data_IF_912549168267
#
_entry.id   IF_912549168267
#
_cell.length_a   1.000
_cell.length_b   1.000
_cell.length_c   1.000
_cell.angle_alpha   90.00
_cell.angle_beta   90.00
_cell.angle_gamma   90.00
#
_symmetry.space_group_name_H-M   'P 1'
#
loop_
_entity.id
_entity.type
_entity.pdbx_description
1 polymer ?
#
# COMPACT_ATOMS: atom_id res chain seq x y z
N UNK A 1 10.70 -27.88 -9.01
CA UNK A 1 9.55 -27.37 -9.01
C UNK A 1 10.38 -26.07 -9.31
N UNK A 2 9.52 -25.22 -10.41
CA UNK A 2 10.02 -23.98 -10.64
C UNK A 2 9.02 -22.78 -9.41
N UNK A 3 10.24 -21.91 -8.41
CA UNK A 3 9.51 -21.08 -7.80
C UNK A 3 8.98 -20.05 -8.67
N UNK A 4 8.06 -19.74 -9.20
CA UNK A 4 7.97 -18.36 -9.91
C UNK A 4 6.99 -17.65 -8.64
N UNK A 5 8.50 -16.59 -8.64
CA UNK A 5 8.17 -15.33 -7.82
C UNK A 5 7.47 -14.49 -8.34
N UNK A 6 6.54 -14.41 -8.68
CA UNK A 6 6.09 -13.46 -9.19
C UNK A 6 5.44 -12.23 -7.86
N UNK A 7 6.52 -11.05 -7.77
CA UNK A 7 5.83 -10.21 -7.55
C UNK A 7 4.73 -9.58 -8.07
N UNK A 8 3.92 -9.80 -7.45
CA UNK A 8 2.61 -9.38 -8.01
C UNK A 8 2.54 -7.50 -8.23
N UNK A 9 3.15 -6.96 -8.81
CA UNK A 9 3.23 -5.70 -9.24
C UNK A 9 1.76 -5.08 -9.97
N UNK A 10 1.25 -4.62 -8.83
CA UNK A 10 -0.28 -4.46 -9.36
C UNK A 10 -0.63 -2.60 -9.24
N UNK A 11 -1.81 -2.41 -9.86
CA UNK A 11 -1.84 -0.82 -9.67
C UNK A 11 -2.59 -0.46 -8.25
N UNK A 12 -2.19 0.32 -7.51
CA UNK A 12 -2.44 0.98 -6.22
C UNK A 12 -3.17 2.41 -6.24
N UNK A 13 -4.01 2.81 -5.52
CA UNK A 13 -4.00 4.86 -5.17
C UNK A 13 -3.76 4.70 -4.27
N UNK A 14 -2.55 5.47 -4.12
CA UNK A 14 -2.30 5.97 -2.66
C UNK A 14 -3.39 7.12 -2.51
N UNK A 15 -3.82 7.16 -1.46
CA UNK A 15 -4.95 8.13 -0.76
C UNK A 15 -4.23 8.98 0.64
N UNK A 16 -3.58 10.16 0.72
CA UNK A 16 -3.57 11.17 1.63
C UNK A 16 -4.41 11.46 2.14
N UNK A 17 -4.79 11.13 3.59
CA UNK A 17 -6.20 12.16 3.87
C UNK A 17 -6.00 13.20 4.62
N UNK A 18 -4.68 13.31 4.84
CA UNK A 18 -4.09 14.70 5.38
C UNK A 18 -3.92 16.04 4.13
N UNK A 19 -4.06 15.37 2.86
CA UNK A 19 -3.76 16.84 1.82
C UNK A 19 -4.27 16.16 1.34
N UNK A 20 -5.62 15.18 0.90
CA UNK A 20 -6.29 15.24 0.30
C UNK A 20 -6.69 14.79 -0.90
N UNK A 21 -5.10 14.15 -1.45
CA UNK A 21 -4.63 13.97 -2.47
C UNK A 21 -4.56 12.49 -2.76
N UNK A 22 -4.95 12.08 -4.21
CA UNK A 22 -4.68 10.93 -4.73
C UNK A 22 -4.26 10.45 -5.81
N UNK A 23 -3.63 10.05 -5.84
CA UNK A 23 -2.56 9.38 -7.03
C UNK A 23 -2.64 7.63 -7.16
N UNK A 24 -2.64 7.10 -8.71
CA UNK A 24 -2.52 5.81 -9.18
C UNK A 24 -0.88 5.62 -9.26
N UNK A 25 -0.07 4.81 -8.68
CA UNK A 25 0.84 3.95 -9.28
C UNK A 25 1.34 2.50 -9.00
N UNK A 26 2.19 2.04 -9.59
CA UNK A 26 2.38 0.34 -9.46
C UNK A 26 3.28 0.75 -7.89
N UNK A 27 2.65 -0.40 -7.16
CA UNK A 27 3.17 -1.19 -5.74
C UNK A 27 3.03 -2.57 -5.77
N UNK A 28 3.95 -3.35 -5.34
CA UNK A 28 3.68 -4.66 -4.59
C UNK A 28 2.47 -4.47 -3.77
N UNK A 29 2.63 -3.34 -2.72
CA UNK A 29 1.63 -3.20 -1.38
C UNK A 29 -0.10 -3.60 -1.83
N UNK A 30 -0.18 -4.39 -1.06
CA UNK A 30 -1.84 -4.63 -1.23
C UNK A 30 -2.44 -4.03 0.06
N UNK A 31 -3.92 -3.75 -0.08
CA UNK A 31 -4.62 -2.78 0.72
C UNK A 31 -6.01 -3.50 0.77
N UNK A 32 -6.33 -4.09 1.73
CA UNK A 32 -7.60 -4.79 2.56
C UNK A 32 -8.74 -3.56 1.53
N UNK A 33 -8.68 -2.14 1.65
CA UNK A 33 -9.82 -1.45 1.25
C UNK A 33 -9.55 -0.89 -0.20
N UNK A 34 -10.48 -0.83 -1.06
CA UNK A 34 -10.38 -0.68 -2.56
C UNK A 34 -11.53 0.85 -2.95
N UNK A 35 -10.92 1.44 -4.22
CA UNK A 35 -11.50 2.74 -4.01
C UNK A 35 -11.98 2.61 -5.88
N UNK A 36 -12.78 3.48 -6.79
CA UNK A 36 -13.16 2.99 -7.58
C UNK A 36 -12.27 4.61 -8.09
N UNK A 37 -11.72 4.25 -9.37
CA UNK A 37 -10.67 5.41 -9.93
C UNK A 37 -11.62 6.12 -11.37
N UNK A 38 -11.10 7.51 -11.92
CA UNK A 38 -11.84 7.95 -12.37
C UNK A 38 -11.49 7.34 -13.55
N UNK A 39 -11.42 6.44 -14.22
CA UNK A 39 -11.35 5.33 -15.30
C UNK A 39 -12.45 4.51 -14.72
N UNK A 40 -13.27 4.55 -13.94
CA UNK A 40 -14.66 3.26 -13.60
C UNK A 40 -13.86 1.91 -13.28
N UNK A 41 -12.46 1.45 -12.94
CA UNK A 41 -11.78 0.40 -12.50
C UNK A 41 -11.89 0.41 -10.87
N UNK A 42 -11.46 -0.88 -10.15
CA UNK A 42 -11.30 -0.46 -9.09
C UNK A 42 -10.12 -1.37 -8.25
N UNK A 43 -9.53 -0.56 -7.54
CA UNK A 43 -7.93 -0.70 -7.44
C UNK A 43 -8.20 -0.46 -6.18
N UNK A 44 -7.09 -1.66 -4.74
CA UNK A 44 -6.46 -1.13 -3.89
C UNK A 44 -6.20 0.32 -3.72
N UNK A 45 -7.25 0.91 -2.26
CA UNK A 45 -6.65 2.15 -1.72
C UNK A 45 -5.07 2.08 -0.87
N UNK A 46 -4.58 2.51 -0.56
CA UNK A 46 -3.36 2.45 0.36
C UNK A 46 -3.94 4.05 1.23
N UNK A 47 -4.23 4.30 1.94
CA UNK A 47 -4.04 5.29 3.33
C UNK A 47 -3.18 5.56 3.48
N UNK A 48 -2.50 6.80 3.31
CA UNK A 48 -0.98 7.12 3.94
C UNK A 48 -0.76 7.77 5.12
N UNK A 49 -1.38 7.50 6.25
CA UNK A 49 -2.24 7.92 7.49
C UNK A 49 -0.79 6.89 8.63
N UNK A 50 0.12 5.70 8.09
CA UNK A 50 0.52 5.03 8.93
C UNK A 50 1.87 4.73 8.68
N UNK A 51 2.90 5.59 9.57
CA UNK A 51 4.58 5.07 9.49
C UNK A 51 4.37 3.34 9.39
N UNK A 52 5.08 2.78 8.30
CA UNK A 52 5.13 2.02 7.83
C UNK A 52 6.29 0.94 8.79
N UNK A 53 6.62 1.02 9.83
CA UNK A 53 7.46 0.34 11.08
C UNK A 53 6.84 -0.59 11.32
N UNK A 54 7.56 -1.62 10.65
CA UNK A 54 7.06 -3.30 11.58
C UNK A 54 7.60 -2.85 12.87
N UNK A 55 6.93 -3.28 13.96
CA UNK A 55 6.35 -2.72 15.20
C UNK A 55 7.61 -4.34 15.85
N UNK A 56 8.17 -4.81 14.98
CA UNK A 56 9.51 -5.77 15.38
C UNK A 56 11.07 -4.64 15.84
N UNK A 57 10.81 -3.83 15.41
CA UNK A 57 12.07 -3.26 15.69
C UNK A 57 12.32 -2.56 16.72
N UNK A 58 11.25 -2.17 17.70
CA UNK A 58 11.24 -1.12 18.83
C UNK A 58 11.53 -1.72 19.96
N UNK A 59 11.82 -2.72 20.12
CA UNK A 59 12.17 -3.29 21.58
C UNK A 59 14.11 -3.40 22.03
N UNK A 60 14.82 -3.19 21.11
CA UNK A 60 15.90 -2.62 21.51
C UNK A 60 16.32 -1.35 22.46
N UNK A 61 15.55 -0.84 22.42
CA UNK A 61 16.00 0.86 22.86
C UNK A 61 15.34 0.85 24.32
N UNK A 62 15.88 -0.04 25.16
CA UNK A 62 16.37 -0.04 26.78
C UNK A 62 17.05 -0.78 27.05
N UNK A 63 18.28 -0.33 27.45
CA UNK A 63 19.50 -0.71 28.31
C UNK A 63 18.86 -0.76 29.98
#
# INVERSE_FOLDING_TARGET
MTHTNHHEYHTVVFRDQSRDIKFLTRSTRTSEHSTTWEDGKVYPVIDVDAPSIPASQLADARG
#
